data_IF_485633432828
#
_entry.id   IF_485633432828
#
_cell.length_a   1.000
_cell.length_b   1.000
_cell.length_c   1.000
_cell.angle_alpha   90.00
_cell.angle_beta   90.00
_cell.angle_gamma   90.00
#
_symmetry.space_group_name_H-M   'P 1'
#
loop_
_entity.id
_entity.type
_entity.pdbx_description
1 polymer ?
#
# COMPACT_ATOMS: atom_id res chain seq x y z
N UNK A 1 18.31 29.69 -25.70
CA UNK A 1 17.36 30.73 -24.21
C UNK A 1 16.04 30.48 -24.24
N UNK A 2 15.34 28.90 -24.61
CA UNK A 2 13.75 28.98 -24.11
C UNK A 2 13.84 27.86 -23.12
N UNK A 3 14.24 27.86 -21.79
CA UNK A 3 13.82 26.55 -20.99
C UNK A 3 13.28 27.27 -19.75
N UNK A 4 12.28 27.76 -20.33
CA UNK A 4 11.13 28.62 -19.34
C UNK A 4 9.63 28.16 -19.16
N UNK A 5 9.15 27.74 -20.22
CA UNK A 5 7.20 27.82 -19.88
C UNK A 5 6.84 26.15 -20.32
N UNK A 6 7.88 25.40 -20.01
CA UNK A 6 7.44 23.62 -20.31
C UNK A 6 7.59 23.31 -18.39
N UNK A 7 8.82 23.89 -18.26
CA UNK A 7 9.00 23.40 -16.64
C UNK A 7 8.11 23.86 -15.43
N UNK A 8 7.69 25.33 -15.81
CA UNK A 8 6.75 25.73 -14.53
C UNK A 8 5.09 24.75 -14.81
N UNK A 9 4.92 25.03 -15.82
CA UNK A 9 3.77 24.26 -16.23
C UNK A 9 3.43 22.41 -15.64
N UNK A 10 4.46 21.87 -15.63
CA UNK A 10 5.13 20.37 -15.32
C UNK A 10 4.95 20.59 -13.69
N UNK A 11 5.95 21.29 -12.83
CA UNK A 11 6.00 22.00 -11.92
C UNK A 11 4.72 21.88 -10.94
N UNK A 12 3.79 22.99 -11.39
CA UNK A 12 2.97 23.64 -11.05
C UNK A 12 1.82 22.41 -11.03
N UNK A 13 1.48 22.08 -12.10
CA UNK A 13 0.28 20.61 -12.03
C UNK A 13 0.75 19.73 -11.11
N UNK A 14 2.02 19.18 -10.83
CA UNK A 14 2.58 18.53 -10.08
C UNK A 14 2.74 18.84 -8.22
N UNK A 15 2.90 19.78 -8.35
CA UNK A 15 2.42 20.48 -7.09
C UNK A 15 1.55 20.83 -6.66
N UNK A 16 0.46 20.73 -7.38
CA UNK A 16 -1.41 21.05 -7.19
C UNK A 16 -1.94 19.69 -6.88
N UNK A 17 -1.77 18.32 -7.97
CA UNK A 17 -2.12 17.50 -7.50
C UNK A 17 -1.55 16.47 -6.26
N UNK A 18 -0.30 17.15 -5.85
CA UNK A 18 0.31 16.67 -4.61
C UNK A 18 -0.37 17.23 -3.27
N UNK A 19 -0.56 18.71 -3.95
CA UNK A 19 -1.71 19.67 -2.74
C UNK A 19 -3.40 18.57 -2.91
N UNK A 20 -3.55 18.72 -3.85
CA UNK A 20 -5.23 17.99 -3.73
C UNK A 20 -5.04 16.17 -3.33
N UNK A 21 -4.23 15.48 -3.87
CA UNK A 21 -4.21 14.72 -2.50
C UNK A 21 -3.79 14.57 -1.16
N UNK A 22 -3.09 15.90 -0.88
CA UNK A 22 -3.13 15.69 0.55
C UNK A 22 -3.92 16.07 1.43
N UNK A 23 -4.64 17.32 0.47
CA UNK A 23 -6.24 18.01 1.41
C UNK A 23 -7.17 16.20 1.42
N UNK A 24 -7.43 15.75 0.43
CA UNK A 24 -7.97 14.23 0.65
C UNK A 24 -7.86 13.62 1.94
N UNK A 25 -6.21 13.40 2.02
CA UNK A 25 -5.45 12.88 2.97
C UNK A 25 -6.34 13.22 4.35
N UNK A 26 -6.00 14.69 4.67
CA UNK A 26 -6.13 15.46 5.70
C UNK A 26 -7.95 15.25 5.73
N UNK A 27 -8.89 15.64 5.19
CA UNK A 27 -10.55 15.32 5.22
C UNK A 27 -10.62 13.82 5.49
N UNK A 28 -9.82 12.87 5.11
CA UNK A 28 -10.09 11.42 5.58
C UNK A 28 -9.67 11.21 6.55
N UNK A 29 -8.43 11.88 7.48
CA UNK A 29 -7.93 11.89 8.49
C UNK A 29 -8.66 12.70 9.61
N UNK A 30 -9.12 13.91 9.53
CA UNK A 30 -9.94 14.92 10.42
C UNK A 30 -11.16 14.14 10.29
N UNK A 31 -11.74 13.49 9.19
CA UNK A 31 -13.26 12.71 9.51
C UNK A 31 -12.98 11.58 10.33
N UNK A 32 -12.12 11.08 10.58
CA UNK A 32 -12.11 9.37 11.45
C UNK A 32 -12.45 8.54 10.46
N UNK A 33 -12.85 8.73 9.50
CA UNK A 33 -13.17 7.05 8.12
C UNK A 33 -12.08 6.54 8.04
N UNK A 34 -10.50 7.03 8.13
CA UNK A 34 -9.57 5.95 7.88
C UNK A 34 -9.76 5.15 9.14
N UNK A 35 -9.71 5.31 10.24
CA UNK A 35 -10.00 5.13 11.24
C UNK A 35 -10.85 3.97 11.66
N UNK A 36 -12.30 4.39 11.20
CA UNK A 36 -12.82 3.19 10.89
C UNK A 36 -12.77 2.42 9.95
N UNK A 37 -12.40 2.69 8.68
CA UNK A 37 -12.09 1.96 8.20
C UNK A 37 -10.44 0.91 8.24
N UNK A 38 -9.81 1.12 8.74
CA UNK A 38 -8.72 0.28 9.38
C UNK A 38 -9.18 -0.59 10.71
N UNK A 39 -9.87 -0.48 11.45
CA UNK A 39 -10.25 -0.71 12.23
C UNK A 39 -11.43 -1.90 12.23
N UNK A 40 -12.26 -2.05 10.91
CA UNK A 40 -12.84 -2.74 10.46
C UNK A 40 -12.21 -3.32 9.95
N UNK A 41 -11.15 -3.57 9.24
CA UNK A 41 -10.72 -4.08 8.17
C UNK A 41 -9.86 -5.40 9.65
N UNK A 42 -9.35 -4.54 10.42
CA UNK A 42 -8.17 -5.72 11.71
C UNK A 42 -9.03 -6.60 12.54
N UNK A 43 -10.33 -5.78 12.87
CA UNK A 43 -10.78 -6.32 13.91
C UNK A 43 -11.41 -8.12 13.55
N UNK A 44 -11.62 -8.60 12.44
CA UNK A 44 -11.92 -9.65 12.09
C UNK A 44 -10.23 -10.73 12.49
N UNK A 45 -9.54 -10.04 12.40
CA UNK A 45 -8.19 -10.70 12.26
C UNK A 45 -7.48 -10.90 14.03
N UNK A 46 -7.97 -10.37 14.66
CA UNK A 46 -8.04 -10.97 16.07
C UNK A 46 -8.60 -12.21 16.97
N UNK A 47 -9.09 -13.20 15.94
CA UNK A 47 -9.44 -14.45 16.52
C UNK A 47 -8.89 -15.48 15.76
N UNK A 48 -8.03 -15.17 14.56
CA UNK A 48 -7.37 -16.12 13.97
C UNK A 48 -5.76 -16.91 14.48
N UNK A 49 -6.24 -17.98 13.51
CA UNK A 49 -4.18 -18.62 13.83
C UNK A 49 -3.13 -17.07 13.43
N UNK A 50 -1.97 -17.02 13.72
CA UNK A 50 -0.55 -16.36 13.42
C UNK A 50 -1.03 -15.95 12.23
N UNK A 51 -0.54 -17.05 11.39
CA UNK A 51 -0.23 -17.04 9.95
C UNK A 51 -1.44 -16.87 8.99
N UNK A 52 -2.81 -16.97 9.44
CA UNK A 52 -3.65 -16.28 8.52
C UNK A 52 -4.17 -15.16 9.10
N UNK A 53 -3.76 -14.45 10.20
CA UNK A 53 -3.88 -13.11 10.70
C UNK A 53 -2.82 -12.36 10.06
N UNK A 54 -1.02 -12.78 10.01
CA UNK A 54 -0.41 -12.15 9.14
C UNK A 54 -0.68 -11.92 7.30
N UNK A 55 -1.23 -13.06 6.90
CA UNK A 55 -1.77 -13.22 5.45
C UNK A 55 -3.34 -12.13 5.40
N UNK A 56 -4.19 -12.01 6.69
CA UNK A 56 -5.26 -11.00 6.61
C UNK A 56 -4.49 -9.87 6.29
N UNK A 57 -3.15 -9.59 7.28
CA UNK A 57 -2.83 -7.98 6.99
C UNK A 57 -2.22 -8.30 5.66
N UNK A 58 -1.61 -8.54 4.95
CA UNK A 58 -1.13 -8.18 3.88
C UNK A 58 -2.58 -8.01 2.87
N UNK A 59 -3.32 -9.03 2.94
CA UNK A 59 -4.50 -8.67 1.70
C UNK A 59 -5.67 -7.52 2.35
N UNK A 60 -6.05 -6.88 3.40
CA UNK A 60 -6.22 -5.59 4.25
C UNK A 60 -5.31 -4.21 3.93
N UNK A 61 -3.29 -4.12 3.93
CA UNK A 61 -3.02 -3.41 3.55
C UNK A 61 -3.32 -3.38 1.73
N UNK A 62 -3.45 -4.56 0.77
CA UNK A 62 -3.46 -4.49 -0.11
C UNK A 62 -5.17 -4.02 -0.33
N UNK A 63 -6.23 -3.78 0.34
CA UNK A 63 -7.30 -2.98 0.03
C UNK A 63 -6.91 -2.14 0.30
N UNK A 64 -6.67 -1.36 1.22
CA UNK A 64 -6.53 0.24 1.94
C UNK A 64 -5.55 0.83 0.33
N UNK A 65 -4.51 0.01 -0.22
CA UNK A 65 -3.88 0.82 -1.04
C UNK A 65 -4.67 1.26 -2.14
N UNK A 66 -5.77 0.96 -2.75
CA UNK A 66 -6.34 0.97 -3.68
C UNK A 66 -7.10 2.77 -3.61
N UNK A 67 -7.71 3.04 -2.41
CA UNK A 67 -8.11 4.27 -1.81
C UNK A 67 -6.50 5.36 -1.68
N UNK A 68 -5.83 4.76 -1.17
CA UNK A 68 -4.72 5.67 -0.88
C UNK A 68 -3.46 5.32 -1.01
N UNK A 69 -3.13 5.23 -2.63
CA UNK A 69 -1.82 4.73 -3.52
C UNK A 69 -0.67 5.71 -2.67
N UNK A 70 -0.61 5.39 -1.49
CA UNK A 70 0.82 5.95 -1.14
C UNK A 70 1.12 5.27 -0.23
N UNK A 71 2.69 4.51 -0.16
CA UNK A 71 3.28 3.81 0.68
C UNK A 71 3.16 4.15 2.10
N UNK A 72 4.08 5.45 2.05
CA UNK A 72 4.23 6.16 3.06
C UNK A 72 3.15 6.85 3.65
N UNK A 73 2.07 7.31 3.29
CA UNK A 73 0.78 8.12 3.92
C UNK A 73 0.09 6.65 4.03
N UNK A 74 -0.08 5.82 3.66
CA UNK A 74 -0.71 4.57 4.20
C UNK A 74 -0.10 3.79 5.56
N UNK A 75 1.21 3.75 5.93
CA UNK A 75 2.04 3.46 6.82
C UNK A 75 1.85 4.62 7.85
N UNK A 76 1.67 6.32 7.76
CA UNK A 76 1.46 6.55 8.93
C UNK A 76 -0.44 6.09 9.45
N UNK A 77 -1.27 5.77 8.48
CA UNK A 77 -2.92 5.23 9.22
C UNK A 77 -2.24 4.03 9.76
N UNK A 78 -2.10 3.28 9.00
CA UNK A 78 -1.92 1.97 9.60
C UNK A 78 -0.93 1.19 10.85
N UNK A 79 0.49 1.89 10.62
CA UNK A 79 0.80 1.47 11.88
C UNK A 79 0.74 1.25 13.09
N UNK A 80 -0.20 3.04 13.80
CA UNK A 80 -0.53 3.07 14.89
C UNK A 80 -1.30 2.06 15.35
N UNK A 81 -2.15 1.02 14.32
CA UNK A 81 -3.15 -0.08 14.43
C UNK A 81 -2.35 -1.01 14.55
N UNK A 82 -1.51 -1.26 13.47
CA UNK A 82 -1.23 -2.71 13.56
C UNK A 82 0.22 -3.03 14.38
N UNK A 83 0.57 -2.15 15.10
CA UNK A 83 1.44 -2.40 16.09
C UNK A 83 1.08 -2.98 17.41
N UNK A 84 -0.18 -2.11 17.99
CA UNK A 84 -0.66 -2.60 19.08
C UNK A 84 -1.58 -4.36 18.79
N UNK A 85 -1.88 -4.29 17.79
CA UNK A 85 -2.46 -5.19 17.52
C UNK A 85 -1.66 -6.46 17.18
N UNK A 86 -0.31 -6.55 16.59
CA UNK A 86 0.78 -7.32 16.73
C UNK A 86 1.09 -7.85 17.86
N UNK A 87 1.42 -6.93 18.88
CA UNK A 87 1.26 -7.14 20.25
C UNK A 87 0.37 -8.20 20.90
N UNK A 88 -0.75 -7.94 20.43
CA UNK A 88 -1.41 -8.72 21.29
C UNK A 88 -1.86 -9.85 20.18
N UNK A 89 -1.21 -9.91 19.37
CA UNK A 89 -1.73 -11.25 18.52
C UNK A 89 -0.45 -12.30 19.00
N UNK A 90 0.59 -11.79 19.33
CA UNK A 90 2.13 -12.09 19.90
C UNK A 90 3.01 -12.41 18.45
N UNK A 91 2.53 -11.64 17.45
CA UNK A 91 3.31 -11.47 16.18
C UNK A 91 4.32 -10.35 16.50
N UNK A 92 5.46 -10.60 15.83
CA UNK A 92 6.79 -9.60 15.85
C UNK A 92 6.68 -8.54 14.87
N UNK A 93 6.91 -7.65 15.45
CA UNK A 93 6.80 -6.04 14.27
C UNK A 93 7.51 -6.53 13.17
N UNK A 94 8.56 -6.83 13.34
CA UNK A 94 8.98 -7.35 11.91
C UNK A 94 8.10 -8.38 10.93
N UNK A 95 7.31 -9.29 11.05
CA UNK A 95 6.58 -9.76 10.23
C UNK A 95 5.26 -8.87 10.07
N UNK A 96 4.87 -8.19 11.04
CA UNK A 96 4.00 -6.78 10.79
C UNK A 96 4.75 -6.04 9.62
N UNK A 97 5.64 -5.33 9.24
CA UNK A 97 6.49 -4.56 8.88
C UNK A 97 6.39 -5.08 7.55
N UNK A 98 7.11 -6.76 7.21
CA UNK A 98 6.71 -7.30 5.84
C UNK A 98 5.35 -7.78 5.25
N UNK A 99 3.85 -7.59 6.00
CA UNK A 99 2.93 -8.23 5.45
C UNK A 99 2.73 -6.68 5.08
N UNK A 100 2.88 -5.31 5.68
CA UNK A 100 2.66 -3.97 4.89
C UNK A 100 3.60 -3.86 3.70
N UNK A 101 4.69 -4.26 3.63
CA UNK A 101 5.30 -4.24 2.54
C UNK A 101 4.79 -5.13 1.40
N UNK A 102 4.55 -6.73 1.74
CA UNK A 102 4.10 -7.04 0.66
C UNK A 102 2.80 -6.85 -0.35
N UNK A 103 1.90 -6.26 1.21
CA UNK A 103 0.43 -5.65 1.04
C UNK A 103 0.52 -4.43 0.01
N UNK A 104 1.13 -3.29 0.53
CA UNK A 104 1.20 -1.86 0.05
C UNK A 104 2.04 -1.21 -0.69
N UNK A 105 3.17 -2.14 -1.03
CA UNK A 105 4.28 -1.87 -1.85
C UNK A 105 4.66 -2.67 -3.11
N UNK A 106 3.96 -3.70 -3.35
CA UNK A 106 3.80 -4.45 -4.22
C UNK A 106 2.50 -3.99 -4.93
N UNK A 107 1.22 -3.33 -4.44
CA UNK A 107 0.55 -2.99 -5.15
C UNK A 107 0.54 -2.14 -5.62
N UNK A 108 1.51 -0.92 -5.70
CA UNK A 108 1.81 0.16 -6.22
C UNK A 108 1.84 -0.14 -7.68
N UNK A 109 2.41 -1.53 -7.95
CA UNK A 109 3.46 -1.79 -9.61
C UNK A 109 1.69 -2.19 -10.33
N UNK A 110 0.41 -2.19 -9.85
CA UNK A 110 -1.08 -2.54 -10.43
C UNK A 110 -1.75 -1.29 -10.27
N UNK A 111 -1.68 -0.76 -9.56
CA UNK A 111 -2.71 0.22 -8.87
C UNK A 111 -2.79 1.64 -9.70
N UNK A 112 -4.31 1.51 -10.11
CA UNK A 112 -4.63 2.44 -11.19
C UNK A 112 -4.38 4.06 -11.06
N UNK A 113 -4.38 4.43 -9.92
CA UNK A 113 -4.54 5.57 -8.84
C UNK A 113 -3.23 5.80 -8.86
N UNK A 114 -2.27 5.12 -8.99
CA UNK A 114 -0.88 5.35 -8.58
C UNK A 114 -0.60 6.27 -9.47
N UNK A 115 -0.24 7.78 -9.27
CA UNK A 115 -0.10 8.77 -10.38
C UNK A 115 1.47 8.79 -11.61
N UNK A 116 2.42 7.85 -10.68
CA UNK A 116 3.72 8.01 -10.82
C UNK A 116 3.54 6.90 -11.63
N UNK A 117 3.02 5.50 -12.04
CA UNK A 117 3.32 4.49 -12.52
C UNK A 117 2.61 5.41 -13.99
N UNK A 118 0.81 5.84 -13.88
CA UNK A 118 0.66 6.09 -15.17
C UNK A 118 1.53 7.07 -16.06
N UNK A 119 2.23 7.84 -15.13
CA UNK A 119 3.13 8.93 -15.68
C UNK A 119 4.23 8.51 -16.61
N UNK A 120 4.59 6.86 -16.03
CA UNK A 120 5.88 6.88 -16.36
C UNK A 120 5.48 5.41 -17.72
N UNK A 121 4.13 5.23 -17.43
CA UNK A 121 3.56 4.42 -19.09
C UNK A 121 3.37 5.27 -20.07
N UNK A 122 3.03 6.61 -19.44
CA UNK A 122 2.54 7.31 -20.61
C UNK A 122 3.64 7.84 -21.08
N UNK A 123 4.64 8.27 -20.48
CA UNK A 123 6.27 8.62 -21.05
C UNK A 123 6.68 7.59 -21.84
N UNK A 124 6.58 6.41 -21.90
CA UNK A 124 6.47 5.03 -22.49
C UNK A 124 6.05 4.98 -23.57
N UNK A 125 4.90 5.22 -23.56
CA UNK A 125 4.35 4.95 -24.95
C UNK A 125 2.99 4.03 -24.54
N UNK A 126 3.18 3.28 -23.55
CA UNK A 126 2.13 2.03 -23.11
C UNK A 126 1.08 2.37 -22.46
N UNK A 127 0.14 1.48 -22.87
CA UNK A 127 -1.36 1.23 -22.39
C UNK A 127 -0.97 0.64 -21.27
N UNK A 128 -2.33 1.05 -20.56
CA UNK A 128 -2.07 0.69 -18.76
C UNK A 128 -2.72 -1.08 -18.99
N UNK A 129 -3.72 -0.89 -19.84
CA UNK A 129 -4.25 -2.55 -20.23
C UNK A 129 -3.08 -3.68 -20.43
N UNK A 130 -2.37 -2.95 -21.56
CA UNK A 130 -0.73 -4.11 -21.62
C UNK A 130 0.17 -4.15 -20.70
N UNK A 131 0.49 -2.77 -20.11
CA UNK A 131 0.80 -3.26 -18.55
C UNK A 131 0.36 -3.87 -17.63
N UNK A 132 -1.14 -4.08 -17.38
CA UNK A 132 -1.56 -4.78 -16.50
C UNK A 132 -1.41 -6.17 -16.92
N UNK A 133 -1.74 -6.73 -18.21
CA UNK A 133 -1.66 -8.12 -18.08
C UNK A 133 -0.12 -8.60 -17.96
N UNK A 134 0.66 -7.94 -18.31
CA UNK A 134 1.98 -8.57 -17.74
C UNK A 134 2.30 -8.28 -16.49
N UNK A 135 1.81 -7.53 -15.59
CA UNK A 135 2.12 -6.72 -14.34
C UNK A 135 1.55 -7.89 -13.42
N UNK A 136 0.21 -8.26 -13.45
CA UNK A 136 -0.29 -9.20 -12.78
C UNK A 136 0.06 -10.65 -12.53
N UNK A 137 0.27 -11.04 -13.26
CA UNK A 137 1.35 -12.46 -13.25
C UNK A 137 2.53 -12.54 -12.57
N UNK A 138 3.10 -11.30 -12.62
CA UNK A 138 4.11 -10.95 -11.55
C UNK A 138 3.73 -10.64 -10.11
N UNK A 139 3.23 -9.78 -10.21
CA UNK A 139 2.28 -9.63 -9.12
C UNK A 139 2.21 -10.44 -8.20
N UNK A 140 1.09 -11.41 -8.89
CA UNK A 140 0.53 -12.83 -8.01
C UNK A 140 1.71 -13.57 -7.45
N UNK A 141 2.60 -13.95 -8.30
CA UNK A 141 4.22 -14.34 -8.04
C UNK A 141 5.01 -14.00 -7.34
N UNK A 142 5.18 -12.53 -7.18
CA UNK A 142 5.61 -11.89 -5.93
C UNK A 142 4.37 -12.09 -4.81
N UNK A 143 3.48 -11.86 -4.88
CA UNK A 143 2.58 -11.86 -3.52
C UNK A 143 2.76 -13.64 -2.89
N UNK A 144 2.71 -14.75 -3.72
CA UNK A 144 2.73 -16.22 -3.58
C UNK A 144 4.31 -15.81 -1.97
N UNK A 145 5.28 -15.58 -2.80
CA UNK A 145 6.43 -15.46 -2.25
C UNK A 145 6.72 -14.46 -1.30
N UNK A 146 5.81 -13.28 -0.96
CA UNK A 146 5.97 -12.88 0.35
C UNK A 146 4.94 -14.01 1.43
N UNK A 147 3.93 -14.38 0.69
CA UNK A 147 3.38 -15.20 1.49
C UNK A 147 3.86 -16.13 2.06
N UNK A 148 4.93 -17.26 1.44
CA UNK A 148 5.59 -17.83 1.88
C UNK A 148 7.19 -17.33 2.33
N UNK A 149 7.12 -15.93 2.20
CA UNK A 149 8.36 -15.53 3.24
C UNK A 149 7.32 -15.32 4.40
N UNK A 150 6.75 -14.82 4.67
CA UNK A 150 5.83 -14.26 6.18
C UNK A 150 5.95 -16.04 7.06
N UNK A 151 5.20 -16.62 5.87
CA UNK A 151 5.26 -18.22 6.85
C UNK A 151 6.48 -18.79 7.59
N UNK A 152 7.24 -18.90 6.31
CA UNK A 152 8.84 -18.98 6.76
C UNK A 152 9.41 -18.29 7.96
N UNK A 153 9.36 -16.90 8.56
CA UNK A 153 9.29 -15.91 9.24
C UNK A 153 9.03 -16.31 10.66
N UNK A 154 7.61 -16.97 10.48
CA UNK A 154 6.64 -17.50 11.46
C UNK A 154 7.21 -18.30 12.05
N UNK A 155 7.90 -19.61 11.17
CA UNK A 155 8.02 -20.65 11.55
C UNK A 155 9.33 -20.80 12.20
N UNK A 156 10.24 -19.46 11.97
CA UNK A 156 11.54 -19.63 12.52
C UNK A 156 11.76 -19.27 14.03
N UNK A 157 10.51 -18.69 14.33
CA UNK A 157 10.51 -18.15 15.30
C UNK A 157 10.99 -16.43 15.77
N UNK A 158 10.72 -15.64 14.40
CA UNK A 158 10.91 -14.41 14.26
C UNK A 158 9.37 -13.86 15.02
N UNK A 159 8.47 -14.37 15.11
CA UNK A 159 7.24 -14.26 15.21
C UNK A 159 7.48 -14.25 17.10
#
# INVERSE_FOLDING_TARGET
>A
HTRSDRDWSSDVCSSDLIGFARAIFVVLEDGHIVDTIVHAMFTPLEGLPLIASSLGMVAAQTLIHVPVPSVSGQAVLTMPVLIPLSDLLGLSRQVVVLAYQYGAGLCDIITPTNGALLAMLAAAGVRYEDWIKFAVPLYLALMALGAVSITIAISIGLA
#
